data_IF_942132541490
#
_entry.id   IF_942132541490
#
_cell.length_a   1.000
_cell.length_b   1.000
_cell.length_c   1.000
_cell.angle_alpha   90.00
_cell.angle_beta   90.00
_cell.angle_gamma   90.00
#
_symmetry.space_group_name_H-M   'P 1'
#
loop_
_entity.id
_entity.type
_entity.pdbx_description
1 polymer ?
#
# COMPACT_ATOMS: atom_id res chain seq x y z
N UNK A 1 -18.66 -23.35 -25.31
CA UNK A 1 -17.48 -23.29 -26.12
C UNK A 1 -16.56 -22.09 -24.29
N UNK A 2 -15.55 -23.25 -24.18
CA UNK A 2 -15.12 -22.63 -23.14
C UNK A 2 -13.30 -22.08 -23.42
N UNK A 3 -13.17 -22.50 -24.56
CA UNK A 3 -11.57 -22.50 -24.55
C UNK A 3 -11.24 -20.89 -24.58
N UNK A 4 -11.45 -19.58 -24.86
CA UNK A 4 -11.31 -18.44 -25.10
C UNK A 4 -10.85 -18.07 -23.28
N UNK A 5 -11.87 -18.28 -22.50
CA UNK A 5 -11.04 -17.87 -21.02
C UNK A 5 -9.75 -18.99 -20.37
N UNK A 6 -9.64 -19.70 -21.30
CA UNK A 6 -8.22 -20.57 -20.37
C UNK A 6 -6.65 -19.78 -21.45
N UNK A 7 -6.95 -19.23 -22.48
CA UNK A 7 -6.33 -18.62 -23.55
C UNK A 7 -5.32 -17.25 -22.96
N UNK A 8 -6.92 -17.05 -22.04
CA UNK A 8 -6.33 -15.63 -21.72
C UNK A 8 -5.89 -15.39 -19.99
N UNK A 9 -5.74 -16.43 -19.46
CA UNK A 9 -5.56 -16.91 -18.34
C UNK A 9 -4.42 -17.36 -18.62
N UNK A 10 -3.86 -18.59 -19.56
CA UNK A 10 -2.55 -18.99 -20.11
C UNK A 10 -1.33 -17.64 -20.45
N UNK A 11 -1.97 -16.56 -20.97
CA UNK A 11 -1.57 -15.27 -21.54
C UNK A 11 -0.51 -14.41 -20.78
N UNK A 12 -1.95 -14.08 -19.89
CA UNK A 12 -1.59 -13.27 -18.42
C UNK A 12 -0.75 -13.88 -17.48
N UNK A 13 -0.61 -15.51 -17.38
CA UNK A 13 0.22 -16.30 -16.57
C UNK A 13 1.69 -15.60 -17.61
N UNK A 14 1.84 -16.49 -18.52
CA UNK A 14 3.12 -16.27 -19.28
C UNK A 14 3.80 -14.69 -19.48
N UNK A 15 2.86 -13.58 -19.64
CA UNK A 15 3.28 -12.66 -19.62
C UNK A 15 3.81 -11.91 -18.04
N UNK A 16 3.30 -12.52 -17.13
CA UNK A 16 3.13 -12.26 -15.50
C UNK A 16 4.48 -12.91 -15.35
N UNK A 17 5.02 -13.92 -15.73
CA UNK A 17 6.05 -14.16 -15.46
C UNK A 17 7.47 -13.93 -15.93
N UNK A 18 7.52 -13.50 -16.87
CA UNK A 18 8.82 -12.70 -18.12
C UNK A 18 8.97 -11.72 -17.07
N UNK A 19 8.31 -10.28 -16.81
CA UNK A 19 8.19 -9.66 -15.93
C UNK A 19 7.78 -9.54 -14.84
N UNK A 20 7.81 -10.22 -13.75
CA UNK A 20 7.38 -10.59 -12.39
C UNK A 20 8.80 -10.16 -12.11
N UNK A 21 9.89 -10.99 -11.93
CA UNK A 21 11.62 -11.08 -11.37
C UNK A 21 11.28 -9.56 -11.52
N UNK A 22 11.09 -8.62 -12.59
CA UNK A 22 11.58 -7.23 -12.96
C UNK A 22 10.73 -6.22 -11.75
N UNK A 23 9.38 -6.60 -11.87
CA UNK A 23 8.61 -5.82 -11.52
C UNK A 23 9.01 -5.80 -9.54
N UNK A 24 9.08 -6.78 -9.77
CA UNK A 24 9.30 -7.35 -7.91
C UNK A 24 10.72 -6.68 -7.89
N UNK A 25 11.56 -6.40 -8.21
CA UNK A 25 12.77 -6.22 -7.92
C UNK A 25 13.19 -4.50 -7.87
N UNK A 26 12.14 -4.26 -9.09
CA UNK A 26 11.64 -2.58 -8.72
C UNK A 26 11.09 -1.89 -7.70
N UNK A 27 9.82 -2.84 -7.28
CA UNK A 27 9.38 -2.60 -6.53
C UNK A 27 9.77 -2.88 -4.87
N UNK A 28 11.06 -3.57 -4.92
CA UNK A 28 11.63 -3.78 -3.82
C UNK A 28 12.90 -2.45 -3.60
N UNK A 29 13.34 -1.76 -4.67
CA UNK A 29 14.41 -0.71 -5.03
C UNK A 29 13.95 0.16 -4.28
N UNK A 30 12.35 0.94 -4.87
CA UNK A 30 11.72 1.78 -5.09
C UNK A 30 11.01 1.88 -3.31
N UNK A 31 10.68 0.45 -2.81
CA UNK A 31 10.40 0.28 -1.67
C UNK A 31 11.36 0.53 -0.36
N UNK A 32 12.49 0.16 -0.91
CA UNK A 32 13.64 0.69 0.22
C UNK A 32 13.65 2.06 0.73
N UNK A 33 14.00 2.72 -0.50
CA UNK A 33 13.88 4.30 -0.42
C UNK A 33 12.81 4.91 0.24
N UNK A 34 11.05 4.35 0.08
CA UNK A 34 10.52 4.79 0.25
C UNK A 34 10.14 4.48 2.33
N UNK A 35 10.71 3.19 2.59
CA UNK A 35 10.89 2.72 3.81
C UNK A 35 12.05 3.87 4.28
N UNK A 36 13.58 4.21 3.79
CA UNK A 36 14.02 4.80 4.52
C UNK A 36 14.19 6.43 4.43
N UNK A 37 13.17 6.92 3.72
CA UNK A 37 12.47 8.61 3.75
C UNK A 37 10.99 8.17 4.66
N UNK A 38 10.63 7.13 4.81
CA UNK A 38 9.29 7.20 6.21
C UNK A 38 10.16 7.29 7.66
N UNK A 39 11.56 6.32 7.47
CA UNK A 39 12.09 6.32 8.84
C UNK A 39 12.98 7.63 9.19
N UNK A 40 13.21 8.67 7.93
CA UNK A 40 13.57 9.72 8.51
C UNK A 40 12.52 10.73 8.77
N UNK A 41 11.46 10.66 8.17
CA UNK A 41 10.26 11.54 8.95
C UNK A 41 9.83 11.34 10.11
N UNK A 42 9.27 10.31 10.92
CA UNK A 42 9.47 9.65 11.71
C UNK A 42 10.28 10.29 12.73
N UNK A 43 11.67 9.83 12.58
CA UNK A 43 12.79 10.76 13.45
C UNK A 43 12.78 12.17 13.55
N UNK A 44 12.12 12.85 12.48
CA UNK A 44 11.95 14.30 12.11
C UNK A 44 10.89 14.08 12.84
N UNK A 45 9.95 13.80 12.82
CA UNK A 45 8.56 14.20 13.49
C UNK A 45 8.80 13.91 14.95
N UNK A 46 9.76 13.48 15.39
CA UNK A 46 9.90 13.18 16.95
C UNK A 46 10.68 13.51 17.25
N UNK A 47 11.71 14.05 16.63
CA UNK A 47 13.28 14.28 17.15
C UNK A 47 13.62 15.39 17.58
N UNK A 48 13.18 16.57 16.66
CA UNK A 48 12.83 18.55 16.56
C UNK A 48 11.98 19.10 16.83
N UNK A 49 12.16 19.96 17.68
CA UNK A 49 10.83 21.22 17.39
C UNK A 49 10.42 21.46 16.07
N UNK A 50 8.89 21.77 16.25
CA UNK A 50 8.31 21.48 14.60
C UNK A 50 7.39 23.12 14.57
N UNK A 51 7.10 23.41 13.14
CA UNK A 51 5.86 24.41 12.94
C UNK A 51 4.54 23.39 12.11
N UNK A 52 3.18 24.19 12.46
CA UNK A 52 2.60 23.75 12.11
C UNK A 52 2.47 22.61 11.03
N UNK A 53 3.04 23.45 9.56
CA UNK A 53 3.21 23.39 8.44
C UNK A 53 4.29 21.98 8.42
N UNK A 54 4.97 22.13 8.80
CA UNK A 54 6.05 20.94 8.84
C UNK A 54 5.75 19.60 9.46
N UNK A 55 4.81 19.82 10.67
CA UNK A 55 4.02 18.48 11.24
C UNK A 55 3.29 17.92 9.67
N UNK A 56 2.28 18.86 9.17
CA UNK A 56 1.66 18.41 8.50
C UNK A 56 2.21 17.83 7.28
N UNK A 57 2.87 17.98 6.57
CA UNK A 57 3.88 17.76 5.14
C UNK A 57 4.67 16.28 6.06
N UNK A 58 5.37 16.53 7.14
CA UNK A 58 5.84 14.96 6.87
C UNK A 58 4.84 14.05 8.05
N UNK A 59 3.66 14.29 8.31
CA UNK A 59 2.72 13.33 8.84
C UNK A 59 1.93 13.00 7.41
N UNK A 60 1.64 14.05 6.13
CA UNK A 60 1.57 13.51 4.95
C UNK A 60 2.55 12.75 4.08
N UNK A 61 3.57 12.47 4.76
CA UNK A 61 5.11 11.75 3.95
C UNK A 61 4.69 10.45 4.64
N UNK A 62 4.77 9.94 5.85
CA UNK A 62 4.70 9.06 6.39
C UNK A 62 3.11 8.23 6.06
N UNK A 63 1.89 8.96 5.85
CA UNK A 63 0.71 8.28 5.28
C UNK A 63 1.27 8.03 4.17
N UNK A 64 1.35 8.78 3.53
CA UNK A 64 1.63 7.85 1.32
C UNK A 64 2.75 7.13 1.43
N UNK A 65 3.24 6.83 2.53
CA UNK A 65 4.81 5.87 2.61
C UNK A 65 3.96 4.56 2.97
N UNK A 66 3.06 4.75 3.89
CA UNK A 66 2.24 3.62 4.55
C UNK A 66 1.30 3.19 2.91
N UNK A 67 0.66 4.01 2.59
CA UNK A 67 -0.33 3.67 1.33
C UNK A 67 0.65 3.07 0.11
N UNK A 68 1.59 3.27 -0.17
CA UNK A 68 2.67 3.08 -0.85
C UNK A 68 3.23 1.32 -0.65
N UNK A 69 3.47 0.91 0.76
CA UNK A 69 3.81 -0.65 1.01
C UNK A 69 1.86 -1.18 0.83
N UNK A 70 0.77 -0.68 1.41
CA UNK A 70 -0.32 -1.69 0.99
C UNK A 70 0.00 -1.52 -0.56
N UNK A 71 0.00 -0.67 -1.44
CA UNK A 71 -0.26 -1.07 -2.78
C UNK A 71 0.59 -1.94 -3.37
N UNK A 72 2.09 -1.96 -3.02
CA UNK A 72 3.02 -2.83 -2.91
C UNK A 72 2.47 -4.51 -2.82
N UNK A 73 1.86 -4.59 -1.34
CA UNK A 73 1.33 -5.51 -1.15
C UNK A 73 0.32 -6.50 -2.07
N UNK A 74 -0.58 -5.63 -2.23
CA UNK A 74 -1.64 -6.12 -3.70
C UNK A 74 -0.76 -5.86 -5.01
N UNK A 75 0.31 -5.44 -5.33
CA UNK A 75 0.86 -5.63 -6.60
C UNK A 75 1.33 -7.21 -6.22
N UNK A 76 2.17 -7.47 -5.55
CA UNK A 76 3.05 -9.14 -5.04
C UNK A 76 1.88 -9.96 -4.83
N UNK A 77 0.77 -9.65 -4.61
CA UNK A 77 -0.65 -10.21 -4.38
C UNK A 77 -1.17 -11.16 -5.57
N UNK A 78 -1.31 -9.93 -6.80
CA UNK A 78 -1.77 -10.05 -7.99
C UNK A 78 -0.61 -10.81 -9.03
N UNK A 79 0.30 -10.60 -8.38
CA UNK A 79 1.61 -10.98 -9.19
C UNK A 79 1.79 -12.61 -8.97
N UNK A 80 0.91 -13.00 -7.70
CA UNK A 80 0.86 -14.37 -7.04
C UNK A 80 0.19 -15.59 -7.90
N UNK A 81 0.47 -16.22 -8.41
CA UNK A 81 -0.10 -17.45 -9.05
C UNK A 81 -1.28 -17.97 -8.07
N UNK A 82 -0.91 -18.02 -6.84
CA UNK A 82 -1.87 -18.76 -5.74
C UNK A 82 -2.10 -17.71 -4.61
N UNK A 83 -2.69 -16.73 -4.79
CA UNK A 83 -3.21 -15.61 -3.48
C UNK A 83 -3.16 -16.45 -2.27
N UNK A 84 -3.85 -17.66 -2.35
CA UNK A 84 -4.47 -18.24 -0.92
C UNK A 84 -2.74 -18.97 -0.13
N UNK A 85 -2.09 -19.84 -1.13
CA UNK A 85 -0.89 -19.79 -0.93
C UNK A 85 -0.04 -18.71 -0.22
N UNK A 86 -0.20 -17.44 -0.96
CA UNK A 86 1.01 -16.39 -0.74
C UNK A 86 0.71 -15.55 0.54
N UNK A 87 -0.96 -15.79 0.55
CA UNK A 87 -0.99 -15.38 2.25
C UNK A 87 -0.62 -16.48 3.39
N UNK A 88 -1.01 -17.83 2.77
CA UNK A 88 -0.52 -18.64 4.00
C UNK A 88 0.67 -18.56 4.41
N UNK A 89 1.88 -18.30 3.26
CA UNK A 89 3.26 -17.97 3.24
C UNK A 89 3.38 -17.21 4.30
N UNK A 90 2.40 -15.96 3.90
CA UNK A 90 3.29 -14.39 4.63
C UNK A 90 2.21 -13.93 5.69
N UNK A 91 1.68 -15.01 6.55
CA UNK A 91 0.31 -14.34 7.33
C UNK A 91 0.60 -13.26 8.25
N UNK A 92 2.00 -12.92 8.60
CA UNK A 92 2.45 -11.87 9.23
C UNK A 92 2.17 -10.41 8.39
N UNK A 93 2.51 -10.63 7.43
CA UNK A 93 2.54 -9.51 6.28
C UNK A 93 1.17 -9.20 5.88
N UNK A 94 0.57 -9.79 5.41
CA UNK A 94 -1.07 -10.15 5.24
C UNK A 94 -2.08 -9.44 6.75
N UNK A 95 -2.01 -9.98 7.82
CA UNK A 95 -2.48 -9.65 8.58
C UNK A 95 -2.22 -8.13 8.72
N UNK A 96 -0.68 -7.10 9.03
CA UNK A 96 -0.44 -6.19 8.87
C UNK A 96 -1.23 -5.22 7.97
N UNK A 97 -0.85 -5.51 6.56
CA UNK A 97 -1.64 -5.29 5.43
C UNK A 97 -2.92 -5.22 5.71
N UNK A 98 -3.91 -6.16 6.13
CA UNK A 98 -5.14 -6.19 6.20
C UNK A 98 -5.54 -4.81 6.97
N UNK A 99 -4.84 -4.81 8.44
CA UNK A 99 -4.74 -3.92 9.78
C UNK A 99 -4.60 -2.56 8.66
N UNK A 100 -3.71 -2.43 8.03
CA UNK A 100 -3.84 -1.24 7.61
C UNK A 100 -4.69 -0.71 6.72
N UNK A 101 -5.13 -1.47 5.76
CA UNK A 101 -6.02 -1.15 5.01
C UNK A 101 -7.33 -0.85 5.41
N UNK A 102 -7.87 -1.81 6.85
CA UNK A 102 -8.76 -1.14 7.66
C UNK A 102 -8.62 0.49 8.00
N UNK A 103 -7.42 0.71 8.64
CA UNK A 103 -7.08 1.72 9.55
C UNK A 103 -7.34 3.09 8.40
N UNK A 104 -6.86 2.95 6.97
CA UNK A 104 -6.86 3.55 6.09
C UNK A 104 -8.41 4.19 5.67
N UNK A 105 -9.72 3.04 5.55
CA UNK A 105 -10.33 2.76 5.00
C UNK A 105 -11.67 3.43 6.30
N UNK A 106 -11.05 3.76 7.82
CA UNK A 106 -11.48 4.13 9.02
C UNK A 106 -10.98 5.91 8.28
N UNK A 107 -10.13 5.57 8.03
CA UNK A 107 -9.45 7.29 8.03
C UNK A 107 -10.25 8.05 7.07
N UNK A 108 -10.52 7.64 6.03
CA UNK A 108 -11.44 8.41 5.15
C UNK A 108 -12.76 8.32 5.00
N UNK A 109 -13.51 7.68 6.08
CA UNK A 109 -14.84 7.70 6.22
C UNK A 109 -15.03 8.62 7.69
N UNK A 110 -14.24 8.80 8.51
CA UNK A 110 -14.10 9.43 9.59
C UNK A 110 -14.03 11.34 9.14
N UNK A 111 -13.12 11.34 8.05
CA UNK A 111 -12.96 12.40 7.45
C UNK A 111 -14.03 13.23 6.63
N UNK A 112 -14.47 12.19 5.63
CA UNK A 112 -15.69 12.66 5.29
C UNK A 112 -17.15 12.82 6.13
N UNK A 113 -17.07 12.04 6.88
CA UNK A 113 -18.27 12.20 7.99
C UNK A 113 -18.28 13.54 8.74
N UNK A 114 -16.76 13.95 9.28
CA UNK A 114 -16.99 15.28 9.58
C UNK A 114 -16.92 16.26 8.78
N UNK A 115 -16.10 16.47 7.67
CA UNK A 115 -16.83 17.35 6.87
C UNK A 115 -17.88 17.58 6.71
N UNK A 116 -18.80 16.49 6.74
CA UNK A 116 -20.44 16.63 6.28
C UNK A 116 -20.97 17.27 7.36
N UNK A 117 -20.69 16.49 8.99
CA UNK A 117 -21.20 17.46 9.91
C UNK A 117 -20.84 19.16 10.54
N UNK A 118 -19.82 19.50 9.95
CA UNK A 118 -19.09 20.91 9.70
C UNK A 118 -19.79 21.85 8.43
N UNK A 119 -20.12 21.04 7.57
CA UNK A 119 -21.35 21.65 6.44
C UNK A 119 -23.08 21.75 6.61
N UNK A 120 -23.40 20.91 7.39
CA UNK A 120 -24.57 20.44 8.21
C UNK A 120 -25.25 21.67 8.91
N UNK A 121 -24.18 22.02 9.83
CA UNK A 121 -24.23 22.64 11.07
C UNK A 121 -23.74 24.18 11.33
N UNK A 122 -23.19 24.90 10.34
CA UNK A 122 -22.52 25.97 9.44
C UNK A 122 -23.53 26.92 8.97
#
# INVERSE_FOLDING_TARGET
MPYLFFKWRENLRLAIYDNRQKILTTLRIIGMLVATTAIFSILYLYGFPKTSESVRITREIIQASLVFYLIKYWIKLFLSLDWKQFIRQNLFESFIMFFLMIMILLYLFFRTSVQQFFQENL
#
